data_IF_118348663195
#
_entry.id   IF_118348663195
#
_cell.length_a   1.000
_cell.length_b   1.000
_cell.length_c   1.000
_cell.angle_alpha   90.00
_cell.angle_beta   90.00
_cell.angle_gamma   90.00
#
_symmetry.space_group_name_H-M   'P 1'
#
loop_
_entity.id
_entity.type
_entity.pdbx_description
1 polymer ?
#
# COMPACT_ATOMS: atom_id res chain seq x y z
N UNK A 1 -11.36 10.84 39.18
CA UNK A 1 -10.30 10.22 40.38
C UNK A 1 -9.55 9.23 39.39
N UNK A 2 -10.24 8.31 38.60
CA UNK A 2 -9.30 7.44 38.32
C UNK A 2 -8.23 7.73 37.46
N UNK A 3 -8.35 8.62 36.47
CA UNK A 3 -7.44 9.06 35.47
C UNK A 3 -6.17 9.82 36.42
N UNK A 4 -6.40 10.20 37.39
CA UNK A 4 -5.42 10.96 38.44
C UNK A 4 -4.21 9.93 38.94
N UNK A 5 -4.86 8.58 39.30
CA UNK A 5 -4.53 7.46 40.12
C UNK A 5 -3.46 6.67 39.11
N UNK A 6 -3.96 6.83 37.73
CA UNK A 6 -3.16 6.29 36.52
C UNK A 6 -2.35 6.92 36.02
N UNK A 7 -1.70 7.86 36.35
CA UNK A 7 -0.80 8.91 36.26
C UNK A 7 0.63 9.04 37.14
N UNK A 8 0.21 8.23 38.34
CA UNK A 8 1.61 8.20 39.26
C UNK A 8 2.18 6.30 39.23
N UNK A 9 1.57 5.75 38.92
CA UNK A 9 1.64 4.19 38.67
C UNK A 9 3.03 3.61 37.15
N UNK A 10 3.72 3.23 37.30
CA UNK A 10 4.48 2.73 35.74
C UNK A 10 3.18 1.39 34.42
N UNK A 11 3.34 1.86 33.69
CA UNK A 11 2.32 1.04 33.31
C UNK A 11 2.69 -0.10 33.24
N UNK A 12 1.89 -1.08 33.57
CA UNK A 12 1.50 -2.90 33.68
C UNK A 12 1.99 -3.47 32.72
N UNK A 13 3.32 -3.90 32.88
CA UNK A 13 4.00 -4.44 31.45
C UNK A 13 5.54 -3.65 31.67
N UNK A 14 5.70 -2.64 31.97
CA UNK A 14 6.64 -1.51 31.20
C UNK A 14 7.77 -1.74 32.05
N UNK A 15 7.97 -2.71 33.05
CA UNK A 15 9.43 -2.16 33.94
C UNK A 15 9.65 -3.71 34.58
N UNK A 16 8.46 -4.95 34.50
CA UNK A 16 8.76 -5.65 34.98
C UNK A 16 8.26 -7.11 33.85
N UNK A 17 7.94 -6.97 33.29
CA UNK A 17 7.10 -8.11 32.15
C UNK A 17 5.37 -7.67 32.73
N UNK A 18 4.78 -8.89 32.15
CA UNK A 18 3.37 -8.65 32.70
C UNK A 18 2.95 -10.30 33.89
N UNK A 19 3.08 -9.90 35.42
CA UNK A 19 2.90 -10.90 36.45
C UNK A 19 1.92 -10.97 36.57
N UNK A 20 0.81 -10.75 36.15
CA UNK A 20 -0.32 -10.99 35.92
C UNK A 20 -0.74 -12.42 35.63
N UNK A 21 -1.73 -13.20 36.76
CA UNK A 21 -2.32 -14.44 36.38
C UNK A 21 -3.02 -14.70 35.28
N UNK A 22 -3.94 -13.63 34.64
CA UNK A 22 -5.08 -13.78 33.68
C UNK A 22 -4.14 -14.67 32.50
N UNK A 23 -4.56 -15.40 32.08
CA UNK A 23 -4.33 -16.16 31.03
C UNK A 23 -4.94 -15.95 29.69
N UNK A 24 -5.93 -15.23 29.69
CA UNK A 24 -6.77 -13.83 28.71
C UNK A 24 -5.88 -12.91 28.23
N UNK A 25 -4.95 -12.67 28.88
CA UNK A 25 -3.93 -11.43 28.48
C UNK A 25 -3.35 -11.95 28.31
N UNK A 26 -2.15 -13.23 28.84
CA UNK A 26 -1.13 -13.45 27.85
C UNK A 26 -1.54 -14.34 26.87
N UNK A 27 -2.75 -14.57 26.68
CA UNK A 27 -3.21 -15.64 25.07
C UNK A 27 -4.01 -14.17 24.19
N UNK A 28 -4.12 -13.09 24.58
CA UNK A 28 -4.48 -11.85 23.50
C UNK A 28 -3.24 -11.30 22.97
N UNK A 29 -2.40 -11.72 23.87
CA UNK A 29 -0.78 -11.30 23.42
C UNK A 29 -0.81 -12.04 22.90
N UNK A 30 -0.54 -13.23 22.64
CA UNK A 30 0.04 -14.60 21.46
C UNK A 30 -0.50 -14.53 20.50
N UNK A 31 -1.71 -14.07 20.15
CA UNK A 31 -3.11 -14.10 19.10
C UNK A 31 -2.35 -12.69 18.30
N UNK A 32 -2.48 -11.39 18.88
CA UNK A 32 -2.16 -10.19 18.20
C UNK A 32 -0.81 -10.25 17.72
N UNK A 33 0.46 -10.69 18.61
CA UNK A 33 1.51 -10.70 17.81
C UNK A 33 1.33 -11.69 16.59
N UNK A 34 1.06 -13.03 16.97
CA UNK A 34 1.00 -13.80 16.10
C UNK A 34 0.36 -13.10 14.32
N UNK A 35 -1.27 -12.25 14.73
CA UNK A 35 -1.85 -11.65 13.96
C UNK A 35 -0.87 -10.71 12.84
N UNK A 36 0.29 -9.79 13.74
CA UNK A 36 1.18 -9.16 13.68
C UNK A 36 2.13 -9.76 12.17
N UNK A 37 2.69 -10.88 13.19
CA UNK A 37 3.40 -11.40 12.16
C UNK A 37 3.25 -12.38 10.76
N UNK A 38 2.27 -13.00 11.01
CA UNK A 38 1.39 -13.30 9.76
C UNK A 38 0.89 -12.06 8.74
N UNK A 39 0.08 -11.34 8.97
CA UNK A 39 0.22 -10.08 8.35
C UNK A 39 1.29 -9.31 7.54
N UNK A 40 2.18 -8.80 8.43
CA UNK A 40 3.71 -8.89 7.94
C UNK A 40 4.40 -9.58 6.81
N UNK A 41 4.95 -10.95 7.19
CA UNK A 41 5.20 -11.72 6.24
C UNK A 41 4.03 -11.93 4.99
N UNK A 42 2.95 -11.92 4.88
CA UNK A 42 2.33 -11.89 3.96
C UNK A 42 2.27 -11.00 2.94
N UNK A 43 2.44 -9.47 4.02
CA UNK A 43 2.26 -8.24 2.97
C UNK A 43 3.83 -7.77 2.68
N UNK A 44 5.34 -8.34 2.70
CA UNK A 44 6.42 -8.39 2.76
C UNK A 44 6.24 -9.64 1.30
N UNK A 45 5.38 -10.28 1.11
CA UNK A 45 5.88 -11.44 -0.02
C UNK A 45 4.74 -10.85 -0.92
N UNK A 46 3.82 -10.28 -0.79
CA UNK A 46 2.84 -9.15 -1.70
C UNK A 46 3.52 -8.45 -2.45
N UNK A 47 4.37 -7.56 -1.34
CA UNK A 47 4.83 -6.17 -1.83
C UNK A 47 6.12 -6.80 -2.90
N UNK A 48 6.80 -7.79 -2.70
CA UNK A 48 7.84 -8.39 -3.54
C UNK A 48 7.12 -8.90 -4.98
N UNK A 49 6.10 -9.76 -5.14
CA UNK A 49 5.21 -10.21 -5.68
C UNK A 49 4.93 -8.91 -6.62
N UNK A 50 4.34 -7.72 -6.46
CA UNK A 50 3.26 -6.69 -6.91
C UNK A 50 4.22 -5.22 -7.71
N UNK A 51 5.58 -5.38 -6.99
CA UNK A 51 6.23 -4.25 -6.69
C UNK A 51 7.82 -4.67 -8.47
N UNK A 52 7.24 -4.42 -9.53
CA UNK A 52 8.55 -4.71 -10.53
C UNK A 52 9.22 -3.58 -10.34
N UNK A 53 9.15 -1.96 -9.27
CA UNK A 53 10.19 -1.35 -9.69
C UNK A 53 10.65 -0.66 -8.14
N UNK A 54 11.40 -0.80 -7.09
CA UNK A 54 11.80 -0.36 -5.86
C UNK A 54 12.29 0.82 -5.85
N UNK A 55 11.70 1.51 -6.18
CA UNK A 55 12.52 3.01 -6.42
C UNK A 55 11.46 4.30 -5.84
N UNK A 56 10.11 3.77 -5.81
CA UNK A 56 8.93 4.30 -4.96
C UNK A 56 9.03 4.73 -3.52
N UNK A 57 8.82 5.83 -3.28
CA UNK A 57 8.31 6.74 -1.92
C UNK A 57 7.34 5.65 -0.91
N UNK A 58 6.46 5.12 -2.02
CA UNK A 58 5.33 4.17 -1.50
C UNK A 58 5.76 2.60 -1.21
N UNK A 59 6.99 2.17 -1.66
CA UNK A 59 7.57 0.73 -1.57
C UNK A 59 8.05 1.20 -0.12
N UNK A 60 9.34 2.00 -0.30
CA UNK A 60 10.03 2.38 0.80
C UNK A 60 9.56 2.29 2.41
N UNK A 61 8.36 3.34 2.10
CA UNK A 61 7.48 3.58 3.72
C UNK A 61 6.83 2.20 3.72
N UNK A 62 6.29 1.58 2.76
CA UNK A 62 5.39 0.15 3.04
C UNK A 62 6.42 -0.86 3.70
N UNK A 63 7.64 -1.09 2.93
CA UNK A 63 8.64 -2.13 3.34
C UNK A 63 9.19 -2.32 4.41
N UNK A 64 9.67 -0.50 4.91
CA UNK A 64 10.21 -0.28 5.84
C UNK A 64 9.17 -0.81 7.09
N UNK A 65 8.42 -0.13 6.99
CA UNK A 65 6.62 0.07 8.40
C UNK A 65 6.46 -0.88 8.37
N UNK A 66 6.70 -2.25 7.64
CA UNK A 66 5.83 -3.71 7.71
C UNK A 66 7.19 -4.71 8.30
N UNK A 67 8.49 -4.21 7.89
CA UNK A 67 9.53 -5.27 7.93
C UNK A 67 10.41 -4.91 8.72
N UNK A 68 10.77 -3.39 9.43
CA UNK A 68 11.36 -2.66 10.51
C UNK A 68 10.27 -2.43 11.58
N UNK A 69 9.03 -2.12 10.91
CA UNK A 69 8.27 -1.59 12.21
C UNK A 69 7.11 -2.42 12.48
N UNK A 70 6.35 -2.93 12.68
CA UNK A 70 5.37 -3.98 12.79
C UNK A 70 6.41 -5.36 13.40
N UNK A 71 7.28 -5.68 12.59
CA UNK A 71 8.02 -6.89 13.15
C UNK A 71 9.26 -6.87 13.69
N UNK A 72 10.13 -5.58 14.11
CA UNK A 72 10.51 -5.25 15.30
C UNK A 72 9.82 -4.79 16.43
N UNK A 73 8.75 -3.93 16.56
CA UNK A 73 7.76 -3.50 17.85
C UNK A 73 7.25 -4.93 18.16
N UNK A 74 6.97 -5.82 17.55
CA UNK A 74 5.92 -7.36 17.91
C UNK A 74 7.22 -7.90 18.40
N UNK A 75 8.62 -8.12 18.12
CA UNK A 75 9.77 -8.63 19.02
C UNK A 75 9.51 -8.04 20.19
N UNK A 76 10.20 -6.97 20.19
CA UNK A 76 10.46 -6.17 21.53
C UNK A 76 9.50 -6.29 22.28
N UNK A 77 8.31 -5.86 22.32
CA UNK A 77 7.41 -6.15 23.45
C UNK A 77 7.38 -8.06 23.68
N UNK A 78 7.35 -8.86 22.83
CA UNK A 78 6.89 -9.91 23.16
C UNK A 78 8.60 -10.32 24.04
N UNK A 79 9.75 -10.02 23.74
CA UNK A 79 10.80 -10.21 24.47
C UNK A 79 10.74 -9.34 25.77
N UNK A 80 10.22 -7.90 26.44
CA UNK A 80 9.43 -7.25 27.46
C UNK A 80 8.61 -8.39 28.29
N UNK A 81 7.40 -8.92 27.68
CA UNK A 81 6.67 -9.47 28.37
C UNK A 81 7.24 -10.99 28.76
N UNK A 82 8.07 -11.84 27.86
CA UNK A 82 8.14 -12.80 28.36
C UNK A 82 9.71 -12.84 29.35
N UNK A 83 9.93 -11.62 29.21
CA UNK A 83 11.21 -11.32 30.25
C UNK A 83 12.61 -11.53 29.76
N UNK A 84 12.60 -12.03 28.33
CA UNK A 84 13.59 -12.35 27.41
C UNK A 84 14.75 -12.04 27.41
N UNK A 85 15.99 -12.04 27.72
CA UNK A 85 16.89 -10.83 27.95
C UNK A 85 16.96 -9.48 29.03
N UNK A 86 18.10 -9.12 28.36
CA UNK A 86 18.05 -7.50 28.77
C UNK A 86 16.81 -6.88 28.46
N UNK A 87 16.44 -6.27 29.37
CA UNK A 87 15.33 -5.06 29.04
C UNK A 87 15.28 -3.93 28.43
N UNK A 88 16.95 -3.53 28.38
CA UNK A 88 17.00 -2.53 27.08
C UNK A 88 17.17 -2.85 25.96
N UNK A 89 17.55 -4.29 25.86
CA UNK A 89 17.90 -4.78 24.46
C UNK A 89 15.58 -4.86 24.01
N UNK A 90 14.52 -5.34 24.95
CA UNK A 90 13.65 -5.14 24.42
C UNK A 90 13.14 -3.75 23.73
N UNK A 91 13.53 -3.04 25.05
CA UNK A 91 12.65 -1.40 24.73
C UNK A 91 13.26 -1.06 23.20
N UNK A 92 14.84 -1.31 23.24
CA UNK A 92 15.54 -0.58 21.96
C UNK A 92 14.98 -1.35 20.43
N UNK A 93 14.25 -2.86 20.68
CA UNK A 93 13.77 -3.15 19.48
C UNK A 93 12.73 -2.65 19.12
N UNK A 94 11.42 -2.40 20.50
CA UNK A 94 10.49 -2.03 20.32
C UNK A 94 10.67 -0.62 20.00
N UNK A 95 10.76 -0.02 20.78
CA UNK A 95 11.53 1.44 19.99
C UNK A 95 11.89 1.47 18.31
N UNK A 96 13.02 0.82 18.01
CA UNK A 96 13.10 0.78 16.53
C UNK A 96 11.84 0.23 16.11
N UNK A 97 10.84 -0.75 15.92
CA UNK A 97 9.92 -0.76 15.42
C UNK A 97 9.18 0.30 15.44
N UNK A 98 8.81 1.11 16.57
CA UNK A 98 7.85 2.17 16.39
C UNK A 98 8.23 3.09 15.91
N UNK A 99 9.49 3.48 15.64
CA UNK A 99 9.98 4.67 14.54
C UNK A 99 9.70 4.77 12.92
N UNK A 100 9.60 3.41 12.77
CA UNK A 100 8.86 2.10 11.35
C UNK A 100 7.91 2.64 11.36
N UNK A 101 7.50 2.10 12.21
CA UNK A 101 5.73 1.85 12.32
C UNK A 101 4.21 2.62 12.31
N UNK A 102 5.10 3.73 13.33
CA UNK A 102 3.79 4.97 13.66
C UNK A 102 4.06 6.14 12.25
N UNK A 103 4.82 6.79 11.65
CA UNK A 103 5.26 7.44 10.88
C UNK A 103 5.23 7.33 9.63
N UNK A 104 5.47 5.57 9.51
CA UNK A 104 5.60 5.33 8.49
C UNK A 104 4.33 5.02 7.72
N UNK A 105 3.42 4.54 8.98
CA UNK A 105 1.52 4.87 8.21
C UNK A 105 1.00 5.97 7.83
N UNK A 106 1.74 7.10 8.40
CA UNK A 106 1.29 8.37 8.23
C UNK A 106 2.33 8.68 6.82
N UNK A 107 3.48 8.35 6.38
CA UNK A 107 4.01 8.36 4.73
C UNK A 107 3.30 7.02 4.03
N UNK A 108 2.59 6.18 4.12
CA UNK A 108 1.91 5.26 3.69
C UNK A 108 0.99 6.22 2.47
N UNK A 109 -0.14 6.66 3.97
CA UNK A 109 -1.21 7.20 3.99
C UNK A 109 -0.63 8.67 2.70
N UNK A 110 0.07 9.33 3.43
CA UNK A 110 0.65 10.17 2.12
C UNK A 110 0.60 10.19 0.76
N UNK A 111 1.98 8.88 0.43
CA UNK A 111 2.30 8.24 -0.57
C UNK A 111 0.95 8.10 -1.68
N UNK A 112 -0.59 7.44 -1.25
CA UNK A 112 -1.44 7.24 -1.53
C UNK A 112 -2.36 8.74 -2.19
N UNK A 113 -2.34 9.16 -1.22
CA UNK A 113 -3.02 10.65 -1.25
C UNK A 113 -2.26 11.56 -2.51
N UNK A 114 -0.84 11.40 -2.72
CA UNK A 114 0.32 11.55 -4.00
C UNK A 114 -0.79 11.27 -5.20
N UNK A 115 -1.29 10.16 -5.29
CA UNK A 115 -1.66 9.39 -6.17
C UNK A 115 -3.16 9.86 -6.96
N UNK A 116 -3.70 10.43 -5.57
CA UNK A 116 -5.23 11.55 -6.32
C UNK A 116 -5.22 13.12 -6.19
N UNK A 117 -4.81 13.42 -4.83
CA UNK A 117 -4.61 14.77 -5.30
C UNK A 117 -3.78 15.32 -6.08
N UNK A 118 -3.84 16.40 -7.36
CA UNK A 118 -3.29 16.72 -8.06
C UNK A 118 -2.67 17.99 -7.56
N UNK A 119 -3.05 18.98 -6.85
CA UNK A 119 -2.34 20.26 -5.93
C UNK A 119 -0.93 19.68 -4.99
N UNK A 120 0.07 20.59 -5.81
CA UNK A 120 1.49 19.94 -4.72
C UNK A 120 1.65 21.33 -3.68
N UNK A 121 0.78 21.87 -3.42
CA UNK A 121 0.97 22.46 -2.32
C UNK A 121 0.16 22.18 -0.99
N UNK A 122 -1.02 21.53 -1.39
CA UNK A 122 -2.14 20.45 -0.25
C UNK A 122 -0.67 19.27 -0.03
N UNK A 123 -0.66 19.23 -0.88
CA UNK A 123 0.64 17.57 -0.73
C UNK A 123 2.05 17.83 0.16
N UNK A 124 3.11 18.91 -0.46
CA UNK A 124 3.65 19.75 0.64
C UNK A 124 3.69 20.28 1.86
N UNK A 125 2.25 20.62 2.32
CA UNK A 125 1.77 20.70 3.61
C UNK A 125 1.34 19.75 4.09
N UNK A 126 0.78 18.71 3.75
CA UNK A 126 0.91 17.32 4.67
C UNK A 126 2.29 16.80 4.83
N UNK A 127 3.49 16.88 3.86
CA UNK A 127 4.23 16.58 4.26
C UNK A 127 4.91 17.11 5.07
N UNK A 128 5.07 18.09 5.34
CA UNK A 128 5.72 19.05 6.66
C UNK A 128 4.96 18.45 7.70
N UNK A 129 3.40 18.79 8.03
CA UNK A 129 2.74 17.96 9.02
C UNK A 129 3.69 16.84 9.71
N UNK A 130 3.74 15.72 8.93
CA UNK A 130 4.00 14.24 9.00
C UNK A 130 5.30 14.56 9.50
N UNK A 131 6.60 15.19 8.77
CA UNK A 131 7.53 15.33 9.20
C UNK A 131 8.13 16.16 10.75
N UNK A 132 7.43 17.25 10.73
CA UNK A 132 7.17 17.98 12.02
C UNK A 132 7.00 17.26 12.96
N UNK A 133 5.62 15.99 13.16
CA UNK A 133 4.59 15.76 14.12
C UNK A 133 5.73 14.49 14.34
N UNK A 134 6.59 14.19 13.30
CA UNK A 134 7.43 12.99 13.88
C UNK A 134 8.62 13.05 14.45
N UNK A 135 9.24 14.07 14.29
CA UNK A 135 10.56 14.73 15.35
C UNK A 135 9.76 15.82 16.47
N UNK A 136 8.69 16.29 16.89
CA UNK A 136 8.34 16.82 17.87
C UNK A 136 7.39 15.40 18.73
N UNK A 137 7.16 14.70 18.17
CA UNK A 137 6.50 13.26 19.15
C UNK A 137 7.82 12.38 19.32
N UNK A 138 8.54 11.75 18.61
CA UNK A 138 9.27 10.57 18.58
C UNK A 138 10.36 11.00 19.90
N UNK A 139 11.53 12.07 19.66
CA UNK A 139 12.06 12.78 20.60
C UNK A 139 11.78 12.88 21.67
N UNK A 140 10.75 13.57 22.41
CA UNK A 140 10.04 13.50 23.92
C UNK A 140 9.59 11.76 24.42
N UNK A 141 9.19 11.28 23.58
CA UNK A 141 9.16 10.00 24.10
C UNK A 141 9.65 9.06 24.18
N UNK A 142 10.56 9.35 23.20
CA UNK A 142 12.05 8.03 23.78
C UNK A 142 12.58 8.43 24.76
N UNK A 143 13.09 10.00 25.17
CA UNK A 143 13.54 10.10 26.14
C UNK A 143 12.85 10.02 27.28
N UNK A 144 11.73 10.36 27.51
CA UNK A 144 10.41 9.75 28.60
C UNK A 144 10.60 8.19 28.73
N UNK A 145 10.61 7.10 27.79
CA UNK A 145 10.70 5.91 27.82
C UNK A 145 11.97 5.32 28.89
N UNK A 146 13.01 5.61 28.14
CA UNK A 146 14.63 5.32 28.70
C UNK A 146 14.60 5.65 29.82
N UNK A 147 14.12 6.85 30.20
CA UNK A 147 13.78 7.44 32.08
C UNK A 147 13.39 6.77 32.82
N UNK A 148 12.22 6.62 32.29
CA UNK A 148 10.65 5.46 32.74
C UNK A 148 11.52 4.38 33.21
N UNK A 149 12.36 3.43 32.21
CA UNK A 149 13.23 2.10 32.13
C UNK A 149 14.61 2.26 33.23
N UNK A 150 15.72 3.14 33.58
CA UNK A 150 16.48 3.24 33.63
C UNK A 150 16.77 4.16 35.01
N UNK A 151 16.02 5.79 35.08
CA UNK A 151 15.90 6.97 36.28
C UNK A 151 15.15 6.22 36.68
N UNK A 152 13.70 6.10 36.59
CA UNK A 152 12.36 5.20 37.39
C UNK A 152 12.49 6.42 38.54
N UNK A 153 12.21 7.72 38.10
CA UNK A 153 11.55 8.86 38.72
C UNK A 153 10.11 8.88 38.81
N UNK A 154 9.61 9.19 39.50
CA UNK A 154 8.04 9.32 39.80
C UNK A 154 7.45 10.63 38.65
N UNK A 155 8.34 11.35 38.03
CA UNK A 155 8.05 12.42 37.56
C UNK A 155 8.54 11.87 35.95
N UNK A 156 9.39 10.95 35.77
CA UNK A 156 9.77 10.24 34.55
C UNK A 156 8.32 9.64 34.43
N UNK A 157 7.91 8.57 34.64
CA UNK A 157 6.59 7.59 34.55
C UNK A 157 5.52 8.41 34.11
N UNK A 158 5.27 9.35 35.12
CA UNK A 158 4.57 10.70 34.73
C UNK A 158 3.84 11.29 33.69
N UNK A 159 5.19 11.50 33.27
CA UNK A 159 5.86 12.16 31.95
C UNK A 159 5.63 10.95 30.90
N UNK A 160 5.82 10.01 30.89
CA UNK A 160 5.56 9.23 29.94
C UNK A 160 4.39 9.14 29.88
N UNK A 161 3.51 8.84 30.97
CA UNK A 161 1.63 8.23 30.47
C UNK A 161 1.32 9.15 30.29
N UNK A 162 1.78 11.06 30.35
CA UNK A 162 1.20 11.67 29.54
C UNK A 162 1.45 11.47 28.40
N UNK A 163 2.64 11.53 27.85
CA UNK A 163 3.36 11.53 26.55
C UNK A 163 2.46 10.82 25.82
N UNK A 164 2.46 9.37 25.91
CA UNK A 164 2.12 7.86 25.59
C UNK A 164 0.21 8.66 24.66
N UNK A 165 -0.54 9.11 25.69
CA UNK A 165 -1.57 9.46 25.31
C UNK A 165 -1.50 10.67 24.71
N UNK A 166 -0.78 11.50 24.40
CA UNK A 166 -0.29 12.54 23.94
C UNK A 166 0.02 12.37 22.08
N UNK A 167 0.50 11.30 22.08
CA UNK A 167 1.48 10.75 20.87
C UNK A 167 0.16 9.92 19.91
N UNK A 168 -0.17 9.17 20.62
CA UNK A 168 -1.88 8.22 20.66
C UNK A 168 -3.03 9.28 19.74
N UNK A 169 -3.28 10.35 20.54
CA UNK A 169 -4.00 11.33 20.29
C UNK A 169 -3.53 12.02 18.82
N UNK A 170 -2.38 12.54 18.80
CA UNK A 170 -2.10 13.61 17.76
C UNK A 170 -1.79 12.69 16.25
N UNK A 171 -1.15 11.24 16.59
CA UNK A 171 -1.12 10.18 15.40
C UNK A 171 -2.55 9.86 15.09
N UNK A 172 -3.60 9.66 15.84
CA UNK A 172 -4.77 9.53 15.26
C UNK A 172 -5.23 10.70 14.63
N UNK A 173 -5.18 12.26 15.14
CA UNK A 173 -6.01 13.48 14.52
C UNK A 173 -4.90 13.31 13.47
N UNK A 174 -3.71 13.12 12.75
CA UNK A 174 -3.23 13.33 11.85
C UNK A 174 -3.33 12.31 10.83
N UNK A 175 -3.87 10.99 11.00
CA UNK A 175 -4.12 10.18 10.40
C UNK A 175 -5.43 10.17 9.75
N UNK A 176 -6.96 10.69 10.50
CA UNK A 176 -8.06 10.91 10.26
C UNK A 176 -8.13 12.63 9.62
N UNK A 177 -6.94 13.14 9.77
CA UNK A 177 -6.82 14.33 8.98
C UNK A 177 -6.58 14.30 7.64
N UNK A 178 -5.60 13.51 6.94
CA UNK A 178 -5.26 12.86 6.15
C UNK A 178 -6.38 12.14 5.21
N UNK A 179 -7.22 11.33 5.88
CA UNK A 179 -7.94 10.14 5.33
C UNK A 179 -9.02 11.56 4.41
N UNK A 180 -9.18 12.54 6.01
CA UNK A 180 -10.59 13.59 5.59
C UNK A 180 -10.24 13.71 3.90
N UNK A 181 -9.23 14.36 3.78
CA UNK A 181 -8.93 15.44 2.66
C UNK A 181 -8.64 14.02 1.16
N UNK A 182 -7.92 12.79 1.50
CA UNK A 182 -8.59 11.68 0.83
C UNK A 182 -9.50 11.25 0.34
N UNK A 183 -10.94 11.14 1.22
CA UNK A 183 -12.06 11.13 1.02
C UNK A 183 -12.49 12.37 0.38
N UNK A 184 -12.31 13.37 0.56
CA UNK A 184 -13.13 14.59 -0.08
C UNK A 184 -12.59 14.77 -1.29
N UNK A 185 -12.03 14.47 -1.71
CA UNK A 185 -10.70 14.32 -3.23
C UNK A 185 -11.21 13.41 -4.14
N UNK A 186 -11.29 12.23 -3.64
CA UNK A 186 -12.04 11.00 -4.19
C UNK A 186 -13.80 11.49 -4.24
N UNK A 187 -14.46 11.64 -3.30
CA UNK A 187 -15.58 11.70 -3.68
C UNK A 187 -15.57 13.36 -4.46
N UNK A 188 -14.98 14.06 -4.68
CA UNK A 188 -14.77 15.22 -6.04
C UNK A 188 -14.60 14.78 -7.22
N UNK A 189 -13.72 13.72 -7.40
CA UNK A 189 -13.30 13.00 -8.66
C UNK A 189 -14.58 12.23 -8.87
N UNK A 190 -15.02 11.67 -8.14
CA UNK A 190 -16.50 11.04 -8.40
C UNK A 190 -18.11 11.42 -8.74
N UNK A 191 -17.98 13.15 -8.20
CA UNK A 191 -18.92 14.02 -8.67
C UNK A 191 -18.92 14.54 -9.96
N UNK A 192 -17.25 15.04 -10.39
CA UNK A 192 -17.33 15.41 -11.30
C UNK A 192 -17.49 14.86 -12.73
N UNK A 193 -17.12 13.56 -12.50
CA UNK A 193 -17.40 11.84 -13.56
C UNK A 193 -18.07 10.85 -13.50
N UNK A 194 -19.58 11.34 -13.47
CA UNK A 194 -21.02 10.40 -12.87
C UNK A 194 -21.61 9.52 -14.28
N UNK A 195 -20.99 9.91 -15.32
CA UNK A 195 -21.51 9.56 -16.34
C UNK A 195 -21.26 8.38 -17.08
N UNK A 196 -20.04 7.72 -17.21
CA UNK A 196 -19.49 6.72 -18.13
C UNK A 196 -19.34 5.16 -17.79
N UNK A 197 -19.11 5.13 -16.24
CA UNK A 197 -19.03 3.46 -15.61
C UNK A 197 -19.10 3.30 -14.36
N UNK A 198 -20.52 2.17 -13.84
CA UNK A 198 -20.65 1.34 -12.63
C UNK A 198 -19.88 0.86 -12.24
N UNK A 199 -18.72 0.36 -12.87
CA UNK A 199 -17.70 -1.00 -12.45
C UNK A 199 -16.83 0.78 -11.36
N UNK A 200 -16.09 1.83 -12.14
CA UNK A 200 -15.38 2.69 -12.21
C UNK A 200 -15.94 3.19 -10.16
N UNK A 201 -16.90 3.49 -10.55
CA UNK A 201 -17.75 3.96 -9.36
C UNK A 201 -17.84 2.91 -8.21
N UNK A 202 -18.38 1.88 -8.63
CA UNK A 202 -18.15 0.73 -7.38
C UNK A 202 -16.73 0.60 -6.60
N UNK A 203 -15.29 0.28 -7.47
CA UNK A 203 -14.37 0.19 -7.04
C UNK A 203 -14.12 2.13 -6.05
N UNK A 204 -14.35 3.00 -6.54
CA UNK A 204 -14.30 4.28 -5.78
C UNK A 204 -14.60 4.23 -4.40
N UNK A 205 -15.81 3.88 -4.30
CA UNK A 205 -16.65 3.76 -3.06
C UNK A 205 -16.14 2.40 -2.06
N UNK A 206 -15.50 1.26 -2.93
CA UNK A 206 -14.52 0.29 -2.22
C UNK A 206 -13.03 1.22 -1.39
N UNK A 207 -12.25 2.06 -2.22
CA UNK A 207 -11.54 2.81 -1.88
C UNK A 207 -11.84 4.00 -0.30
N UNK A 208 -13.39 4.33 -0.47
CA UNK A 208 -13.94 5.48 0.79
C UNK A 208 -14.33 4.33 1.71
N UNK A 209 -14.85 3.18 1.37
CA UNK A 209 -14.69 2.44 2.59
C UNK A 209 -13.63 1.53 3.69
N UNK A 210 -12.59 1.21 3.00
CA UNK A 210 -11.32 0.79 3.18
C UNK A 210 -11.09 1.73 4.16
N UNK A 211 -10.79 3.22 4.01
CA UNK A 211 -10.52 4.64 4.32
C UNK A 211 -10.68 5.01 5.96
N UNK A 212 -12.37 4.62 5.65
CA UNK A 212 -13.44 4.66 6.49
C UNK A 212 -13.21 2.93 7.93
N UNK A 213 -12.88 2.42 7.43
CA UNK A 213 -12.40 1.12 8.46
C UNK A 213 -10.90 1.48 9.42
N UNK A 214 -10.05 2.35 8.47
CA UNK A 214 -8.62 2.55 8.95
C UNK A 214 -9.03 4.02 10.06
N UNK A 215 -10.31 4.84 10.03
CA UNK A 215 -10.43 5.89 11.02
C UNK A 215 -11.00 5.01 12.15
N UNK A 216 -11.95 3.86 11.88
CA UNK A 216 -12.57 3.43 12.76
C UNK A 216 -11.20 2.12 13.59
N UNK A 217 -10.15 1.88 12.83
CA UNK A 217 -9.07 1.20 13.92
C UNK A 217 -8.34 2.10 14.30
N UNK A 218 -8.33 3.47 13.99
CA UNK A 218 -7.34 4.46 15.04
C UNK A 218 -8.26 5.09 16.19
N UNK A 219 -9.68 5.23 15.86
CA UNK A 219 -10.34 5.31 17.30
C UNK A 219 -10.46 4.34 17.65
N UNK A 220 -10.70 3.04 18.08
CA UNK A 220 -10.72 1.41 18.45
C UNK A 220 -9.13 1.74 19.69
N UNK A 221 -7.83 2.17 18.54
CA UNK A 221 -6.72 1.92 19.34
C UNK A 221 -6.52 3.51 20.39
N UNK A 222 -7.30 4.49 20.19
CA UNK A 222 -7.52 5.46 21.00
C UNK A 222 -8.55 5.70 22.15
N UNK A 223 -9.17 5.01 21.64
CA UNK A 223 -10.08 4.09 23.13
C UNK A 223 -9.90 3.47 24.39
N UNK A 224 -8.99 2.04 23.78
CA UNK A 224 -8.07 1.63 24.48
C UNK A 224 -7.08 1.99 25.22
N UNK A 225 -6.44 3.29 24.70
CA UNK A 225 -5.22 4.12 25.46
C UNK A 225 -6.25 4.54 26.49
N UNK A 226 -6.94 5.17 26.47
CA UNK A 226 -8.09 6.29 27.18
C UNK A 226 -9.14 5.46 28.08
N UNK A 227 -8.96 4.04 27.97
CA UNK A 227 -9.20 2.45 28.93
C UNK A 227 -8.36 2.55 30.14
N UNK A 228 -7.07 2.66 29.57
CA UNK A 228 -5.42 2.17 30.48
C UNK A 228 -5.00 0.91 30.37
N UNK A 229 -5.55 0.33 29.50
CA UNK A 229 -4.88 -1.14 29.22
C UNK A 229 -3.77 -1.15 28.23
N UNK A 230 -2.77 -0.63 29.03
CA UNK A 230 -1.46 -1.00 27.99
C UNK A 230 -1.27 -1.74 27.59
N UNK A 231 -0.89 -3.35 28.37
CA UNK A 231 -0.62 -4.16 28.14
C UNK A 231 -1.49 -5.10 26.64
N UNK A 232 -3.04 -4.30 26.41
CA UNK A 232 -3.36 -5.11 25.12
C UNK A 232 -3.38 -3.57 24.11
N UNK A 233 -2.73 -2.68 24.80
CA UNK A 233 -3.07 -1.69 23.59
C UNK A 233 -1.47 -1.74 22.70
N UNK A 234 -0.81 -2.12 23.36
CA UNK A 234 1.15 -2.37 22.66
C UNK A 234 0.46 -3.14 21.84
N UNK A 235 -0.06 -4.73 22.22
CA UNK A 235 0.25 -5.61 21.45
C UNK A 235 -1.05 -5.42 20.29
N UNK A 236 -2.35 -4.83 20.83
CA UNK A 236 -2.92 -4.57 19.65
C UNK A 236 -2.74 -3.82 18.20
N UNK A 237 -1.84 -2.61 18.97
CA UNK A 237 -1.27 -1.76 18.35
C UNK A 237 -0.68 -2.42 16.98
N UNK A 238 0.66 -3.22 17.56
CA UNK A 238 0.82 -4.08 16.65
C UNK A 238 -0.21 -4.50 14.99
N UNK A 239 -0.52 -5.30 15.65
CA UNK A 239 -1.75 -6.41 15.18
C UNK A 239 -2.97 -4.94 13.98
N UNK A 240 -3.26 -4.38 14.62
CA UNK A 240 -4.10 -3.26 13.76
C UNK A 240 -3.19 -2.49 12.70
N UNK A 241 -1.92 -1.68 13.41
CA UNK A 241 -0.95 -1.37 12.38
C UNK A 241 -0.70 -2.18 10.99
N UNK A 242 -0.48 -3.69 11.04
CA UNK A 242 -0.40 -4.26 10.16
C UNK A 242 -1.90 -4.74 9.35
N UNK A 243 -2.59 -4.65 9.96
CA UNK A 243 -3.58 -4.52 8.72
C UNK A 243 -3.83 -3.20 8.17
N UNK A 244 -3.64 -2.08 8.88
CA UNK A 244 -3.72 -0.97 8.36
C UNK A 244 -2.97 -0.77 7.05
N UNK A 245 -1.83 -1.28 7.04
CA UNK A 245 -0.51 -1.63 6.00
C UNK A 245 -1.32 -2.60 4.84
N UNK A 246 -2.02 -3.86 5.31
CA UNK A 246 -2.42 -4.75 4.59
C UNK A 246 -3.50 -4.35 3.58
N UNK A 247 -4.22 -3.25 4.01
CA UNK A 247 -5.92 -2.72 3.28
C UNK A 247 -4.94 -1.76 2.67
N UNK A 248 -4.00 -0.47 3.14
CA UNK A 248 -3.35 0.02 2.33
C UNK A 248 -2.97 -0.27 0.78
N UNK A 249 -2.48 -1.94 1.17
CA UNK A 249 -1.87 -2.52 -0.38
C UNK A 249 -2.85 -2.64 -1.13
N UNK A 250 -4.09 -3.20 -0.58
CA UNK A 250 -5.42 -3.72 -1.28
C UNK A 250 -5.75 -2.50 -2.03
N UNK A 251 -5.86 -1.25 -1.55
CA UNK A 251 -6.26 -0.34 -2.07
C UNK A 251 -5.63 0.02 -3.17
N UNK A 252 -3.97 -0.01 -3.13
CA UNK A 252 -3.21 0.25 -4.60
C UNK A 252 -3.71 -0.48 -5.32
N UNK A 253 -3.73 -1.25 -5.12
CA UNK A 253 -4.14 -2.79 -6.11
C UNK A 253 -5.38 -2.42 -7.17
N UNK A 254 -6.29 -1.72 -6.08
CA UNK A 254 -7.09 -1.22 -6.89
C UNK A 254 -7.00 0.04 -7.78
N UNK A 255 -6.32 0.93 -6.98
CA UNK A 255 -6.19 2.28 -7.45
C UNK A 255 -5.07 1.83 -8.89
N UNK A 256 -4.51 0.82 -9.20
CA UNK A 256 -3.58 0.48 -10.51
C UNK A 256 -4.31 0.00 -11.23
N UNK A 257 -5.35 -0.67 -10.63
CA UNK A 257 -6.99 -1.39 -11.87
C UNK A 257 -7.21 -0.17 -12.31
N UNK A 258 -7.62 0.83 -11.96
CA UNK A 258 -8.66 1.89 -12.29
C UNK A 258 -8.04 2.91 -13.35
N UNK A 259 -6.46 2.83 -12.95
CA UNK A 259 -5.36 3.62 -14.30
C UNK A 259 -5.45 2.93 -15.49
N UNK A 260 -5.45 1.38 -15.25
CA UNK A 260 -4.81 0.64 -16.43
C UNK A 260 -6.29 0.51 -16.97
N UNK A 261 -7.74 0.52 -16.71
CA UNK A 261 -9.15 0.46 -17.43
C UNK A 261 -9.13 1.77 -18.15
N UNK A 262 -8.79 3.11 -17.11
CA UNK A 262 -9.12 4.34 -18.52
C UNK A 262 -7.90 4.28 -19.59
N UNK A 263 -6.74 3.24 -19.60
CA UNK A 263 -6.12 3.68 -20.46
C UNK A 263 -6.75 2.79 -21.68
N UNK A 264 -7.08 1.57 -21.30
CA UNK A 264 -8.05 0.39 -22.46
C UNK A 264 -8.97 1.32 -23.41
N UNK A 265 -9.59 2.18 -22.01
CA UNK A 265 -10.89 3.14 -22.76
C UNK A 265 -10.45 4.12 -23.42
N UNK A 266 -9.63 4.83 -23.74
CA UNK A 266 -9.32 5.60 -24.10
C UNK A 266 -8.33 4.90 -25.60
N UNK A 267 -8.67 3.99 -25.71
CA UNK A 267 -7.76 3.33 -26.80
C UNK A 267 -8.99 2.62 -27.40
N UNK A 268 -10.17 2.18 -27.02
CA UNK A 268 -11.49 1.84 -27.69
C UNK A 268 -12.14 3.26 -28.25
N UNK A 269 -12.23 4.57 -27.51
CA UNK A 269 -12.73 5.45 -27.74
C UNK A 269 -12.14 5.93 -29.08
N UNK A 270 -11.31 5.84 -29.61
CA UNK A 270 -10.76 5.98 -30.67
C UNK A 270 -10.67 5.46 -31.99
N UNK A 271 -11.43 4.49 -31.87
CA UNK A 271 -11.69 3.62 -32.75
C UNK A 271 -13.60 3.50 -32.85
N UNK A 272 -14.29 3.57 -31.35
CA UNK A 272 -15.59 3.59 -31.41
C UNK A 272 -16.65 4.88 -32.38
N UNK A 273 -16.09 5.52 -32.72
CA UNK A 273 -16.62 7.15 -33.23
C UNK A 273 -17.09 6.62 -34.94
N UNK A 274 -16.59 5.49 -35.65
CA UNK A 274 -17.48 4.88 -36.39
C UNK A 274 -18.00 3.96 -36.49
N UNK A 275 -19.23 3.70 -36.75
CA UNK A 275 -20.14 2.26 -36.51
C UNK A 275 -19.28 1.38 -37.66
N UNK A 276 -19.33 0.23 -37.25
CA UNK A 276 -19.16 -0.80 -37.46
C UNK A 276 -19.07 -1.54 -39.03
N UNK A 277 -20.06 -0.44 -39.92
CA UNK A 277 -20.78 -0.37 -41.34
C UNK A 277 -20.20 0.39 -41.90
N UNK A 278 -19.46 1.30 -41.57
CA UNK A 278 -19.07 2.73 -42.37
C UNK A 278 -17.29 1.99 -42.41
N UNK A 279 -16.97 2.15 -43.37
CA UNK A 279 -15.65 1.88 -44.10
C UNK A 279 -15.08 3.64 -44.91
N UNK A 280 -14.12 4.47 -43.32
CA UNK A 280 -13.60 5.68 -43.88
C UNK A 280 -13.17 5.84 -45.13
N UNK A 281 -12.48 4.21 -45.82
CA UNK A 281 -11.65 4.40 -46.74
C UNK A 281 -12.61 4.63 -47.96
N UNK A 282 -13.79 4.41 -48.27
CA UNK A 282 -14.51 4.63 -49.25
C UNK A 282 -15.04 5.82 -49.45
N UNK A 283 -15.29 6.50 -48.26
CA UNK A 283 -15.69 8.17 -48.08
C UNK A 283 -14.83 9.17 -48.83
N UNK A 284 -13.26 8.78 -48.79
CA UNK A 284 -11.90 9.37 -49.59
C UNK A 284 -12.14 9.32 -50.94
N UNK A 285 -12.66 8.46 -51.44
CA UNK A 285 -12.51 8.04 -53.03
C UNK A 285 -13.42 9.14 -53.11
N UNK A 286 -12.51 9.90 -54.66
CA UNK A 286 -12.80 10.89 -55.21
C UNK A 286 -13.72 10.57 -56.38
N UNK A 287 -14.84 10.89 -56.71
CA UNK A 287 -16.04 10.28 -57.20
C UNK A 287 -16.08 11.37 -58.53
N UNK A 288 -15.32 12.22 -58.71
CA UNK A 288 -15.42 13.33 -59.48
C UNK A 288 -14.68 12.12 -61.05
N UNK A 289 -14.48 11.11 -60.94
CA UNK A 289 -13.97 10.07 -61.70
C UNK A 289 -14.80 9.49 -62.13
N UNK A 290 -15.49 8.91 -63.65
CA UNK A 290 -15.87 7.86 -63.80
C UNK A 290 -14.43 6.83 -64.23
N UNK A 291 -14.84 5.41 -63.89
CA UNK A 291 -14.12 4.42 -64.08
C UNK A 291 -14.47 3.97 -66.05
N UNK A 292 -13.75 3.72 -66.24
CA UNK A 292 -13.67 2.99 -68.17
C UNK A 292 -14.34 1.90 -67.95
N UNK A 293 -15.67 2.01 -68.90
CA UNK A 293 -16.22 0.63 -68.70
C UNK A 293 -15.80 -0.47 -69.56
N UNK A 294 -15.04 -1.42 -68.72
CA UNK A 294 -14.58 -2.85 -69.35
C UNK A 294 -15.54 -3.50 -69.42
N UNK A 295 -15.54 -4.12 -71.23
CA UNK A 295 -16.63 -4.69 -71.47
C UNK A 295 -17.35 -6.23 -71.41
N UNK A 296 -18.51 -6.39 -71.09
CA UNK A 296 -18.99 -7.49 -70.79
C UNK A 296 -18.16 -8.87 -71.36
N UNK A 297 -17.80 -10.50 -71.21
CA UNK A 297 -17.84 -11.61 -71.72
C UNK A 297 -17.89 -12.51 -70.49
N UNK A 298 -18.75 -12.89 -70.14
CA UNK A 298 -19.33 -14.27 -69.99
C UNK A 298 -18.68 -15.90 -69.63
N UNK A 299 -19.38 -16.88 -68.72
CA UNK A 299 -20.41 -17.00 -67.95
C UNK A 299 -20.14 -18.08 -67.20
N UNK A 300 -21.13 -18.33 -66.20
CA UNK A 300 -21.48 -19.53 -65.45
C UNK A 300 -20.59 -20.37 -65.07
N UNK A 301 -20.87 -21.37 -64.11
CA UNK A 301 -21.89 -21.71 -62.89
C UNK A 301 -20.95 -22.02 -61.74
N UNK A 302 -21.89 -22.36 -60.77
CA UNK A 302 -21.41 -22.38 -59.24
C UNK A 302 -21.19 -23.86 -58.24
N UNK A 303 -20.68 -24.13 -57.62
CA UNK A 303 -20.62 -24.94 -56.25
C UNK A 303 -20.19 -26.25 -56.12
N UNK A 304 -19.62 -26.64 -54.94
CA UNK A 304 -19.25 -28.06 -54.18
C UNK A 304 -19.02 -29.53 -54.79
N UNK A 305 -17.87 -29.82 -54.29
CA UNK A 305 -17.76 -31.39 -54.00
C UNK A 305 -16.28 -31.99 -54.22
N UNK A 306 -15.74 -32.53 -52.75
CA UNK A 306 -14.85 -33.66 -52.97
C UNK A 306 -13.46 -32.99 -52.79
N UNK A 307 -12.42 -33.02 -52.05
CA UNK A 307 -12.16 -34.32 -50.52
C UNK A 307 -11.28 -35.47 -51.78
N UNK A 308 -9.64 -35.42 -51.47
CA UNK A 308 -8.95 -36.75 -51.04
C UNK A 308 -7.15 -35.59 -50.97
N UNK A 309 -6.87 -35.40 -50.05
CA UNK A 309 -5.84 -36.96 -49.68
C UNK A 309 -4.30 -36.98 -50.03
N UNK A 310 -3.61 -37.60 -49.31
CA UNK A 310 -1.65 -37.96 -49.16
C UNK A 310 -0.94 -37.67 -50.53
N UNK A 311 0.01 -37.51 -50.73
CA UNK A 311 1.54 -38.07 -49.97
C UNK A 311 2.50 -36.99 -50.27
N UNK A 312 3.08 -36.30 -48.85
CA UNK A 312 4.27 -37.02 -47.80
C UNK A 312 5.75 -36.93 -49.20
N UNK A 313 6.88 -37.23 -49.24
CA UNK A 313 7.70 -36.08 -47.91
C UNK A 313 8.83 -35.41 -48.29
N UNK A 314 10.07 -34.69 -47.47
CA UNK A 314 11.09 -34.09 -47.72
C UNK A 314 12.39 -34.76 -48.03
N UNK A 315 13.36 -33.77 -47.53
CA UNK A 315 15.16 -34.08 -48.27
C UNK A 315 15.87 -33.98 -49.51
N UNK A 316 17.05 -33.73 -49.74
CA UNK A 316 18.20 -33.26 -48.73
C UNK A 316 19.22 -32.28 -49.24
N UNK A 317 20.00 -32.41 -48.88
CA UNK A 317 21.95 -31.87 -49.29
C UNK A 317 22.13 -30.34 -50.34
N UNK A 318 23.35 -29.67 -50.38
CA UNK A 318 24.78 -29.58 -49.81
C UNK A 318 25.29 -28.43 -49.99
N UNK A 319 26.27 -27.34 -49.80
CA UNK A 319 27.30 -28.39 -48.62
C UNK A 319 28.23 -26.86 -48.34
N UNK A 320 29.97 -26.65 -48.96
CA UNK A 320 30.68 -26.11 -48.35
C UNK A 320 31.71 -25.91 -49.06
N UNK A 321 32.87 -25.13 -49.27
CA UNK A 321 32.93 -23.86 -48.92
C UNK A 321 34.47 -23.19 -49.60
N UNK A 322 35.34 -22.18 -49.55
CA UNK A 322 36.64 -21.28 -49.49
C UNK A 322 36.57 -19.92 -49.04
N UNK A 323 37.87 -19.97 -47.97
CA UNK A 323 38.72 -18.33 -47.98
C UNK A 323 38.88 -17.45 -49.26
N UNK A 324 39.51 -16.17 -48.97
CA UNK A 324 40.18 -15.72 -47.80
C UNK A 324 41.05 -14.70 -48.52
N UNK A 325 41.45 -13.04 -48.13
CA UNK A 325 42.52 -12.84 -47.70
C UNK A 325 42.69 -11.40 -47.14
N UNK A 326 43.58 -10.85 -46.37
CA UNK A 326 44.24 -10.16 -45.43
C UNK A 326 44.70 -8.73 -46.27
N UNK A 327 44.79 -7.52 -45.43
CA UNK A 327 45.93 -6.82 -45.70
C UNK A 327 45.85 -5.75 -44.88
N UNK A 328 47.02 -5.19 -44.27
CA UNK A 328 47.45 -4.70 -43.51
C UNK A 328 47.72 -3.13 -43.73
N UNK A 329 47.22 -1.85 -43.26
CA UNK A 329 47.73 -1.13 -42.12
C UNK A 329 48.99 -0.09 -42.17
N UNK A 330 49.57 0.89 -41.96
CA UNK A 330 49.38 2.37 -41.59
C UNK A 330 50.72 2.89 -41.80
N UNK A 331 51.08 4.30 -42.05
CA UNK A 331 51.53 4.93 -40.29
C UNK A 331 50.77 5.39 -39.36
#
# INVERSE_FOLDING_TARGET
MAIAESLSYPPEGLLHGYQGDNVAIKACLIVFSAIAWYNAVELIILIFLTFNRYSGLYFWSMFLSTTIGVIFHAIGFLFEFFTIGPIGLAVTLATIGWYFMVPGQSFVLYSRLHLVEQSPVVLRRVFYLIVFSAIVILIPTTVLTYCTVYVRSPASIKGYNVMERLELTWFCAQEIFIASIYIFQTINILRLRPEKELHRSKLMYELIAINLVMIFLDIALLVLEYVGLYTLQTTLKAAVYSVKLKLEFGVLGKLVSLVHTHRSDLTSSEYDEFPNFVDPAQLTGDVTHAAPAEDERRQSRPAWGRVSMDSVPASERRGRPSFSLETARPP
#
